data_IF_663971777994
#
_entry.id   IF_663971777994
#
_cell.length_a   1.000
_cell.length_b   1.000
_cell.length_c   1.000
_cell.angle_alpha   90.00
_cell.angle_beta   90.00
_cell.angle_gamma   90.00
#
_symmetry.space_group_name_H-M   'P 1'
#
loop_
_entity.id
_entity.type
_entity.pdbx_description
1 polymer ?
#
# COMPACT_ATOMS: atom_id res chain seq x y z
N UNK A 1 -18.28 -14.22 -9.75
CA UNK A 1 -17.32 -14.12 -8.63
C UNK A 1 -18.10 -14.06 -7.26
N UNK A 2 -18.57 -14.77 -6.21
CA UNK A 2 -18.89 -14.91 -5.25
C UNK A 2 -18.25 -13.25 -4.20
N UNK A 3 -19.17 -12.77 -3.57
CA UNK A 3 -18.68 -11.48 -2.63
C UNK A 3 -17.95 -11.83 -1.97
N UNK A 4 -18.08 -13.77 -1.09
CA UNK A 4 -16.57 -13.98 -0.01
C UNK A 4 -15.63 -14.10 -0.70
N UNK A 5 -15.45 -15.08 -1.90
CA UNK A 5 -14.20 -15.27 -2.36
C UNK A 5 -13.98 -14.13 -2.55
N UNK A 6 -14.35 -13.36 -3.77
CA UNK A 6 -13.88 -11.50 -3.79
C UNK A 6 -12.88 -11.00 -2.89
N UNK A 7 -13.64 -11.18 -1.38
CA UNK A 7 -13.31 -10.60 -0.02
C UNK A 7 -11.58 -11.43 0.25
N UNK A 8 -11.59 -13.09 0.08
CA UNK A 8 -10.91 -13.64 0.38
C UNK A 8 -9.86 -13.03 -0.14
N UNK A 9 -9.74 -12.96 -1.82
CA UNK A 9 -9.07 -13.00 -2.57
C UNK A 9 -8.28 -11.65 -2.42
N UNK A 10 -8.99 -11.10 -2.00
CA UNK A 10 -8.46 -9.50 -1.75
C UNK A 10 -7.56 -9.52 -0.59
N UNK A 11 -7.88 -9.96 0.89
CA UNK A 11 -6.88 -10.46 1.65
C UNK A 11 -5.41 -11.20 1.19
N UNK A 12 -5.73 -12.12 0.32
CA UNK A 12 -4.57 -12.90 0.59
C UNK A 12 -3.90 -11.80 -0.95
N UNK A 13 -4.03 -10.82 -1.59
CA UNK A 13 -3.44 -9.92 -2.04
C UNK A 13 -2.84 -9.50 -1.02
N UNK A 14 -3.37 -9.05 -0.32
CA UNK A 14 -2.98 -7.60 0.55
C UNK A 14 -1.55 -8.46 1.28
N UNK A 15 -1.59 -9.39 2.11
CA UNK A 15 -0.21 -10.59 2.93
C UNK A 15 0.14 -10.66 1.54
N UNK A 16 0.32 -10.70 0.80
CA UNK A 16 1.24 -11.02 -0.08
C UNK A 16 1.90 -9.48 -0.32
N UNK A 17 1.14 -8.38 -0.99
CA UNK A 17 1.87 -7.22 -0.86
C UNK A 17 2.56 -6.53 0.36
N UNK A 18 1.89 -7.14 1.73
CA UNK A 18 2.82 -7.07 2.90
C UNK A 18 4.36 -7.50 3.00
N UNK A 19 4.53 -8.45 2.32
CA UNK A 19 5.78 -8.74 2.57
C UNK A 19 6.90 -8.58 0.80
N UNK A 20 6.68 -7.82 0.11
CA UNK A 20 6.81 -7.07 -0.85
C UNK A 20 8.69 -6.35 -0.34
N UNK A 21 9.45 -5.88 -1.23
CA UNK A 21 10.19 -4.72 -0.87
C UNK A 21 9.13 -3.21 -0.43
N UNK A 22 10.30 -2.25 -0.24
CA UNK A 22 9.45 -0.72 -0.45
C UNK A 22 9.06 -0.64 -1.49
N UNK A 23 9.69 -0.11 -2.74
CA UNK A 23 9.30 0.36 -3.77
C UNK A 23 7.97 -0.30 -4.60
N UNK A 24 8.26 -2.06 -4.56
CA UNK A 24 7.07 -2.93 -5.05
C UNK A 24 5.79 -3.01 -4.22
N UNK A 25 5.81 -2.77 -3.06
CA UNK A 25 4.76 -2.59 -1.90
C UNK A 25 4.56 -1.17 -2.60
N UNK A 26 5.05 -0.25 -2.08
CA UNK A 26 3.98 0.82 -2.69
C UNK A 26 3.16 0.89 -3.38
N UNK A 27 4.06 0.08 -4.87
CA UNK A 27 3.23 0.59 -6.13
C UNK A 27 1.89 -0.49 -6.20
N UNK A 28 2.20 -2.10 -5.63
CA UNK A 28 0.87 -2.41 -5.34
C UNK A 28 0.11 -2.01 -4.76
N UNK A 29 0.07 -1.67 -3.23
CA UNK A 29 -0.88 -1.31 -2.45
C UNK A 29 -1.71 -0.27 -3.38
N UNK A 30 -1.52 0.47 -4.42
CA UNK A 30 -2.07 1.73 -5.02
C UNK A 30 -3.25 1.21 -6.10
N UNK A 31 -2.37 -0.27 -7.11
CA UNK A 31 -2.88 -1.18 -8.09
C UNK A 31 -4.36 -2.09 -7.02
N UNK A 32 -4.02 -2.07 -5.53
CA UNK A 32 -4.75 -3.10 -4.68
C UNK A 32 -6.15 -2.30 -4.75
N UNK A 33 -5.29 -1.14 -4.05
CA UNK A 33 -6.61 0.09 -3.67
C UNK A 33 -7.58 0.45 -5.00
N UNK A 34 -6.86 0.69 -6.08
CA UNK A 34 -7.73 0.90 -7.01
C UNK A 34 -8.60 -0.32 -7.79
N UNK A 35 -7.91 -1.61 -7.45
CA UNK A 35 -8.68 -3.00 -7.86
C UNK A 35 -10.36 -3.11 -6.66
N UNK A 36 -10.20 -2.71 -5.67
CA UNK A 36 -10.69 -3.17 -4.82
C UNK A 36 -11.56 -2.08 -4.14
N UNK A 37 -11.27 -0.51 -4.09
CA UNK A 37 -12.10 0.16 -3.25
C UNK A 37 -12.55 1.77 -4.68
N UNK A 38 -12.30 1.26 -6.24
CA UNK A 38 -12.60 2.14 -6.70
C UNK A 38 -14.15 2.74 -7.14
N UNK A 39 -15.06 1.19 -6.93
CA UNK A 39 -16.61 1.06 -6.86
C UNK A 39 -17.15 -0.16 -5.96
N UNK A 40 -16.18 0.15 -4.68
CA UNK A 40 -16.77 -0.87 -3.48
C UNK A 40 -16.29 -0.23 -2.48
N UNK A 41 -16.72 0.12 -1.22
CA UNK A 41 -16.42 0.18 0.25
C UNK A 41 -15.52 -0.71 0.82
N UNK A 42 -15.33 -0.55 1.95
CA UNK A 42 -14.72 -1.16 3.13
C UNK A 42 -15.69 -2.24 3.53
N UNK A 43 -17.12 -1.52 3.65
CA UNK A 43 -18.12 -2.79 4.29
C UNK A 43 -18.75 -3.62 3.49
N UNK A 44 -17.85 -3.74 1.96
CA UNK A 44 -18.54 -4.48 0.86
C UNK A 44 -17.83 -5.66 1.39
N UNK A 45 -16.69 -6.20 2.22
CA UNK A 45 -16.15 -6.92 2.61
C UNK A 45 -16.94 -7.88 3.16
N UNK A 46 -17.14 -9.19 2.69
CA UNK A 46 -17.46 -10.40 3.94
C UNK A 46 -16.61 -11.47 4.09
N UNK A 47 -16.46 -11.03 5.04
CA UNK A 47 -15.28 -12.17 6.06
C UNK A 47 -15.39 -12.27 7.29
N UNK A 48 -15.08 -13.69 7.85
CA UNK A 48 -15.17 -13.84 9.01
C UNK A 48 -14.38 -13.11 9.82
N UNK A 49 -15.19 -13.42 11.02
CA UNK A 49 -14.01 -12.26 12.13
C UNK A 49 -12.66 -12.12 12.26
N UNK A 50 -11.98 -13.75 12.16
CA UNK A 50 -10.80 -13.65 12.19
C UNK A 50 -9.77 -12.98 10.79
N UNK A 51 -11.11 -13.43 9.55
CA UNK A 51 -10.11 -12.28 8.40
C UNK A 51 -10.12 -11.28 8.18
N UNK A 52 -11.07 -10.72 9.19
CA UNK A 52 -11.55 -9.17 9.19
C UNK A 52 -10.45 -8.48 10.24
N UNK A 53 -10.01 -9.41 11.06
CA UNK A 53 -9.01 -9.06 12.23
C UNK A 53 -7.98 -8.75 11.43
N UNK A 54 -6.92 -9.52 10.55
CA UNK A 54 -5.91 -9.55 9.86
C UNK A 54 -6.04 -8.43 8.61
N UNK A 55 -7.17 -8.31 8.06
CA UNK A 55 -7.62 -7.16 7.43
C UNK A 55 -7.33 -5.77 7.70
N UNK A 56 -7.45 -5.75 8.98
CA UNK A 56 -7.90 -4.23 9.64
C UNK A 56 -6.13 -4.50 10.14
N UNK A 57 -5.03 -5.30 11.20
CA UNK A 57 -3.83 -5.00 10.57
C UNK A 57 -2.92 -4.65 9.66
N UNK A 58 -3.39 -5.41 9.00
CA UNK A 58 -2.48 -5.36 7.35
C UNK A 58 -2.90 -3.82 6.95
N UNK A 59 -3.79 -3.31 7.17
CA UNK A 59 -4.63 -1.82 6.47
C UNK A 59 -3.63 -0.89 7.58
N UNK A 60 -3.82 -0.98 8.72
CA UNK A 60 -3.04 -0.53 9.36
C UNK A 60 -1.78 -0.18 8.94
N UNK A 61 -1.10 -1.28 8.85
CA UNK A 61 0.33 -1.46 8.42
C UNK A 61 0.53 -0.75 7.26
N UNK A 62 -0.30 -0.94 6.77
CA UNK A 62 0.31 -0.02 4.76
C UNK A 62 0.04 0.83 5.04
N UNK A 63 -1.31 1.78 5.76
CA UNK A 63 -1.02 3.08 5.92
C UNK A 63 -0.07 3.46 6.47
N UNK A 64 0.75 2.92 7.70
CA UNK A 64 1.82 3.35 8.73
C UNK A 64 3.37 3.26 7.31
N UNK A 65 3.20 2.08 6.68
CA UNK A 65 3.63 2.33 5.48
C UNK A 65 4.25 3.24 4.84
N UNK A 66 3.12 3.46 4.25
CA UNK A 66 2.66 4.86 2.86
C UNK A 66 3.13 5.73 3.49
N UNK A 67 2.70 6.00 4.71
CA UNK A 67 3.43 7.74 5.53
C UNK A 67 4.83 7.75 5.50
N UNK A 68 5.67 6.81 5.73
CA UNK A 68 6.64 6.62 6.12
C UNK A 68 7.76 6.75 4.58
N UNK A 69 7.28 5.86 4.14
CA UNK A 69 7.35 5.77 2.37
C UNK A 69 7.75 7.53 1.88
N UNK A 70 6.66 7.92 1.98
CA UNK A 70 6.77 9.12 1.39
C UNK A 70 7.39 9.89 2.15
N UNK A 71 7.65 10.48 2.98
CA UNK A 71 8.06 10.74 4.33
C UNK A 71 10.39 10.95 3.62
N UNK A 72 10.33 9.19 3.60
CA UNK A 72 11.53 9.03 2.88
C UNK A 72 12.13 9.70 1.74
N UNK A 73 11.26 9.08 0.61
CA UNK A 73 10.89 10.08 -0.84
C UNK A 73 10.90 11.23 -0.90
N UNK A 74 10.24 12.16 0.05
CA UNK A 74 10.64 13.73 0.20
C UNK A 74 11.74 13.89 0.32
N UNK A 75 12.50 13.35 1.35
CA UNK A 75 13.67 13.34 1.90
C UNK A 75 15.02 13.03 0.65
N UNK A 76 14.65 12.05 -0.21
CA UNK A 76 15.38 11.85 -1.02
C UNK A 76 15.84 12.89 -1.94
N UNK A 77 14.10 13.19 -2.74
CA UNK A 77 14.32 14.26 -3.78
C UNK A 77 14.88 15.42 -3.20
N UNK A 78 14.84 15.82 -1.20
CA UNK A 78 15.34 16.82 -1.41
C UNK A 78 16.68 17.39 -1.69
N UNK A 79 17.75 15.81 -1.54
CA UNK A 79 19.30 15.88 -1.37
C UNK A 79 19.65 15.47 -2.90
N UNK A 80 18.88 14.89 -3.51
CA UNK A 80 18.98 14.66 -4.79
C UNK A 80 19.45 16.22 -5.78
N UNK A 81 18.14 17.20 -5.65
CA UNK A 81 18.30 18.27 -5.48
C UNK A 81 19.44 19.30 -5.30
N UNK A 82 19.66 19.34 -4.03
CA UNK A 82 20.88 19.54 -4.00
C UNK A 82 22.04 19.49 -4.32
N UNK A 83 22.43 18.04 -4.59
CA UNK A 83 23.29 17.60 -5.09
C UNK A 83 23.08 18.03 -6.73
N UNK A 84 22.27 17.97 -7.64
CA UNK A 84 22.20 18.48 -8.90
C UNK A 84 22.60 20.00 -8.91
N UNK A 85 22.03 21.12 -8.01
CA UNK A 85 22.61 22.43 -7.66
C UNK A 85 23.75 22.64 -7.57
N UNK A 86 24.66 21.50 -6.96
CA UNK A 86 26.35 21.61 -6.52
C UNK A 86 27.05 21.19 -8.06
N UNK A 87 26.39 20.39 -8.96
CA UNK A 87 26.93 20.09 -9.95
C UNK A 87 26.75 20.73 -10.90
N UNK A 88 25.95 21.92 -10.87
CA UNK A 88 26.04 22.52 -12.34
C UNK A 88 26.41 24.15 -11.57
N UNK A 89 26.72 24.15 -10.69
CA UNK A 89 27.93 25.34 -9.89
C UNK A 89 29.38 25.15 -10.31
N UNK A 90 30.01 24.08 -10.75
CA UNK A 90 31.33 23.54 -10.92
C UNK A 90 31.30 24.01 -12.82
#
# INVERSE_FOLDING_TARGET
>A
MERRNWSLEALSELKYIDSLDSYEKAQQLVYWNNKYFSSNEITDFDLELKDLEELSELFFKNIKFLQDYRATTKDELSKLRKLKEFAKNK
#
